data_IF_948208115111
#
_entry.id   IF_948208115111
#
_cell.length_a   1.000
_cell.length_b   1.000
_cell.length_c   1.000
_cell.angle_alpha   90.00
_cell.angle_beta   90.00
_cell.angle_gamma   90.00
#
_symmetry.space_group_name_H-M   'P 1'
#
loop_
_entity.id
_entity.type
_entity.pdbx_description
1 polymer ?
#
# COMPACT_ATOMS: atom_id res chain seq x y z
N UNK A 1 -42.05 26.10 -5.04
CA UNK A 1 -41.35 26.24 -6.12
C UNK A 1 -39.97 25.87 -5.04
N UNK A 2 -39.27 24.58 -5.04
CA UNK A 2 -39.19 23.77 -6.13
C UNK A 2 -37.96 23.99 -7.19
N UNK A 3 -37.10 23.26 -7.74
CA UNK A 3 -35.97 21.80 -6.96
C UNK A 3 -35.15 22.08 -8.20
N UNK A 4 -34.11 22.05 -7.69
CA UNK A 4 -32.65 21.12 -7.98
C UNK A 4 -31.49 21.48 -7.04
N UNK A 5 -30.42 20.41 -5.99
CA UNK A 5 -30.17 19.08 -6.10
C UNK A 5 -29.57 18.80 -7.70
N UNK A 6 -28.02 19.05 -7.44
CA UNK A 6 -26.88 19.03 -7.52
C UNK A 6 -26.22 17.53 -7.31
N UNK A 7 -26.40 16.68 -6.95
CA UNK A 7 -25.14 15.44 -6.57
C UNK A 7 -24.07 14.96 -7.04
N UNK A 8 -22.87 15.76 -6.20
CA UNK A 8 -21.65 15.40 -6.60
C UNK A 8 -20.97 14.66 -5.77
N UNK A 9 -20.34 13.77 -5.88
CA UNK A 9 -19.64 12.47 -5.18
C UNK A 9 -18.50 13.73 -4.52
N UNK A 10 -18.66 13.55 -3.25
CA UNK A 10 -16.94 13.73 -2.28
C UNK A 10 -16.22 12.88 -2.73
N UNK A 11 -14.83 13.29 -3.87
CA UNK A 11 -13.90 12.16 -3.86
C UNK A 11 -12.60 12.53 -3.30
N UNK A 12 -12.85 12.73 -1.67
CA UNK A 12 -11.79 12.85 -1.10
C UNK A 12 -11.44 11.50 -0.36
N UNK A 13 -10.25 10.74 -0.21
CA UNK A 13 -9.98 9.91 0.95
C UNK A 13 -10.21 10.02 1.98
N UNK A 14 -10.75 9.33 2.50
CA UNK A 14 -10.83 8.89 4.10
C UNK A 14 -9.33 9.83 4.62
N UNK A 15 -9.30 10.30 5.72
CA UNK A 15 -8.63 10.71 6.88
C UNK A 15 -7.17 9.88 6.59
N UNK A 16 -7.71 7.90 6.98
CA UNK A 16 -6.70 7.36 7.49
C UNK A 16 -5.69 7.16 6.39
N UNK A 17 -6.88 7.38 4.50
CA UNK A 17 -5.76 6.72 3.63
C UNK A 17 -4.99 8.08 3.48
N UNK A 18 -5.44 9.38 3.15
CA UNK A 18 -4.70 10.41 3.25
C UNK A 18 -3.46 10.72 4.00
N UNK A 19 -3.34 9.52 5.58
CA UNK A 19 -2.50 9.88 6.25
C UNK A 19 -1.30 8.82 5.25
N UNK A 20 -2.10 7.79 5.60
CA UNK A 20 -1.13 6.68 4.86
C UNK A 20 -0.28 6.92 3.33
N UNK A 21 -0.84 7.72 2.77
CA UNK A 21 -0.37 8.61 1.64
C UNK A 21 0.64 9.18 2.00
N UNK A 22 0.19 10.21 2.98
CA UNK A 22 1.29 11.16 3.64
C UNK A 22 2.90 10.89 3.96
N UNK A 23 2.52 9.67 5.18
CA UNK A 23 3.58 9.15 5.32
C UNK A 23 4.49 8.28 4.27
N UNK A 24 3.84 7.60 3.18
CA UNK A 24 4.34 6.30 2.06
C UNK A 24 5.00 7.81 1.17
N UNK A 25 4.97 8.58 1.11
CA UNK A 25 5.64 9.68 0.30
C UNK A 25 6.55 10.61 1.58
N UNK A 26 6.27 10.92 2.59
CA UNK A 26 7.29 10.92 3.60
C UNK A 26 8.74 9.84 3.56
N UNK A 27 8.75 8.35 2.75
CA UNK A 27 9.66 7.70 3.04
C UNK A 27 10.87 8.49 2.10
N UNK A 28 10.48 9.16 1.20
CA UNK A 28 11.77 9.94 0.61
C UNK A 28 12.99 10.71 1.26
N UNK A 29 12.69 11.15 2.50
CA UNK A 29 12.64 12.62 2.95
C UNK A 29 14.01 12.67 3.61
N UNK A 30 14.46 11.13 4.02
CA UNK A 30 15.26 11.18 5.16
C UNK A 30 16.13 9.91 4.99
N UNK A 31 16.43 9.12 4.35
CA UNK A 31 17.63 8.16 3.63
C UNK A 31 17.43 7.47 2.80
N UNK A 32 18.42 7.37 1.96
CA UNK A 32 18.38 5.86 0.34
C UNK A 32 18.05 4.96 1.34
N UNK A 33 18.05 4.05 2.19
CA UNK A 33 17.22 3.46 2.82
C UNK A 33 16.19 3.66 3.87
N UNK A 34 14.83 3.34 3.99
CA UNK A 34 13.61 3.27 4.74
C UNK A 34 14.06 2.91 5.86
N UNK A 35 13.74 2.59 7.41
CA UNK A 35 14.40 2.44 8.45
C UNK A 35 12.93 1.51 8.34
N UNK A 36 13.38 0.41 8.94
CA UNK A 36 12.27 -0.76 9.73
C UNK A 36 11.29 -0.26 10.28
N UNK A 37 11.67 1.08 11.14
CA UNK A 37 10.18 1.37 11.85
C UNK A 37 9.61 2.24 10.88
N UNK A 38 9.98 2.71 10.11
CA UNK A 38 8.71 3.46 9.27
C UNK A 38 7.67 2.35 8.81
N UNK A 39 8.88 0.99 7.92
CA UNK A 39 8.02 0.17 7.05
C UNK A 39 6.98 -0.19 8.22
N UNK A 40 7.04 -0.76 9.84
CA UNK A 40 6.39 -1.21 10.33
C UNK A 40 4.90 -0.16 10.96
N UNK A 41 5.76 1.29 10.79
CA UNK A 41 4.48 2.28 10.53
C UNK A 41 3.45 2.48 10.03
N UNK A 42 3.92 2.04 8.90
CA UNK A 42 3.13 1.95 7.55
C UNK A 42 2.10 0.70 7.49
N UNK A 43 2.88 -0.28 7.74
CA UNK A 43 1.94 -1.79 7.85
C UNK A 43 1.20 -1.43 8.84
N UNK A 44 1.34 -0.82 10.19
CA UNK A 44 0.11 -0.82 11.12
C UNK A 44 -0.59 0.06 10.90
N UNK A 45 -0.98 1.00 10.08
CA UNK A 45 -1.48 1.93 9.47
C UNK A 45 -2.55 1.62 8.30
N UNK A 46 -1.42 0.50 7.37
CA UNK A 46 -2.24 0.04 6.94
C UNK A 46 -3.87 -1.02 7.44
N UNK A 47 -3.42 -1.99 8.35
CA UNK A 47 -4.15 -2.86 9.04
C UNK A 47 -5.03 -2.05 10.29
N UNK A 48 -4.63 -1.10 10.28
CA UNK A 48 -5.71 0.49 10.94
C UNK A 48 -6.75 0.55 9.82
N UNK A 49 -6.46 1.08 8.76
CA UNK A 49 -7.31 1.32 7.69
C UNK A 49 -7.94 0.00 6.39
N UNK A 50 -8.06 -1.14 7.50
CA UNK A 50 -8.20 -2.17 6.73
C UNK A 50 -9.48 -2.07 5.74
N UNK A 51 -10.50 -1.57 6.23
CA UNK A 51 -12.08 -0.91 5.82
C UNK A 51 -11.63 -0.52 4.22
N UNK A 52 -10.42 0.17 4.05
CA UNK A 52 -9.81 0.96 3.44
C UNK A 52 -9.09 0.19 2.31
N UNK A 53 -9.05 -0.57 2.35
CA UNK A 53 -7.86 -1.35 1.72
C UNK A 53 -7.16 -1.27 -0.10
N UNK A 54 -8.32 -1.06 -0.56
CA UNK A 54 -8.41 -0.90 -1.72
C UNK A 54 -7.61 0.20 -2.21
N UNK A 55 -7.89 1.57 -1.01
CA UNK A 55 -7.60 2.65 -1.84
C UNK A 55 -5.86 2.40 -0.99
N UNK A 56 -5.79 1.58 -0.19
CA UNK A 56 -4.22 1.66 0.48
C UNK A 56 -3.53 0.79 -0.61
N UNK A 57 -3.84 -0.22 -1.36
CA UNK A 57 -3.40 -1.09 -2.15
C UNK A 57 -3.13 0.13 -3.79
N UNK A 58 -3.96 0.60 -3.79
CA UNK A 58 -3.70 1.59 -4.97
C UNK A 58 -3.00 2.67 -4.70
N UNK A 59 -2.90 3.47 -3.08
CA UNK A 59 -2.06 4.40 -3.24
C UNK A 59 -0.33 3.86 -3.49
N UNK A 60 -0.46 2.53 -2.87
CA UNK A 60 0.87 1.34 -2.86
C UNK A 60 1.70 1.18 -4.51
N UNK A 61 0.68 0.98 -5.40
CA UNK A 61 0.56 0.32 -7.09
C UNK A 61 0.88 2.12 -7.12
N UNK A 62 0.06 2.77 -7.11
CA UNK A 62 0.56 4.29 -7.92
C UNK A 62 1.56 5.07 -7.37
N UNK A 63 2.18 4.37 -6.00
CA UNK A 63 3.57 5.09 -5.32
C UNK A 63 4.73 4.24 -6.46
N UNK A 64 4.88 2.70 -6.38
CA UNK A 64 5.78 1.93 -7.43
C UNK A 64 5.50 2.04 -8.59
N UNK A 65 5.01 2.83 -9.61
CA UNK A 65 4.39 2.90 -10.93
C UNK A 65 5.48 4.47 -10.99
N UNK A 66 5.34 5.46 -9.72
CA UNK A 66 5.48 7.10 -10.39
C UNK A 66 6.86 7.24 -9.58
N UNK A 67 7.36 6.12 -8.35
CA UNK A 67 8.77 6.71 -7.75
C UNK A 67 9.94 6.55 -8.80
N UNK A 68 11.02 7.08 -8.35
CA UNK A 68 12.37 7.01 -9.31
C UNK A 68 12.58 5.67 -8.65
N UNK A 69 13.18 5.32 -9.76
CA UNK A 69 13.81 3.83 -9.16
C UNK A 69 14.61 3.36 -8.20
N UNK A 70 15.43 3.85 -7.33
CA UNK A 70 15.63 4.25 -6.40
C UNK A 70 15.11 3.78 -5.00
N UNK A 71 13.87 4.21 -5.04
CA UNK A 71 13.04 3.84 -3.90
C UNK A 71 11.57 3.20 -3.91
N UNK A 72 11.99 1.97 -5.55
CA UNK A 72 10.79 1.05 -5.63
C UNK A 72 11.28 -0.11 -4.80
N UNK A 73 12.34 -0.27 -4.62
CA UNK A 73 12.79 -1.65 -3.37
C UNK A 73 12.07 -0.90 -2.30
N UNK A 74 12.62 0.30 -2.03
CA UNK A 74 11.49 0.61 -0.62
C UNK A 74 10.14 0.46 -0.86
N UNK A 75 9.23 0.49 -1.87
CA UNK A 75 7.98 0.15 -2.18
C UNK A 75 8.07 -0.83 -2.01
N UNK A 76 8.66 -2.16 -2.16
CA UNK A 76 8.35 -3.62 -2.51
C UNK A 76 8.51 -4.05 -0.64
N UNK A 77 9.15 -3.36 0.21
CA UNK A 77 9.62 -3.80 1.27
C UNK A 77 8.52 -3.18 2.05
N UNK A 78 7.61 -2.18 1.62
CA UNK A 78 6.35 -2.01 2.56
C UNK A 78 5.18 -3.03 1.93
N UNK A 79 4.86 -3.20 0.75
CA UNK A 79 3.86 -4.01 0.04
C UNK A 79 4.31 -5.54 0.88
N UNK A 80 5.52 -6.03 1.03
CA UNK A 80 6.04 -7.37 1.24
C UNK A 80 5.61 -7.36 2.78
N UNK A 81 5.72 -6.56 3.88
CA UNK A 81 6.02 -6.34 5.30
C UNK A 81 4.26 -6.34 5.51
N UNK A 82 3.32 -5.81 4.79
CA UNK A 82 1.96 -5.67 4.72
C UNK A 82 1.53 -7.25 4.39
N UNK A 83 1.80 -8.01 3.24
CA UNK A 83 1.85 -9.27 3.17
C UNK A 83 1.93 -10.27 4.60
N UNK A 84 3.30 -9.90 4.44
CA UNK A 84 3.58 -11.07 6.33
C UNK A 84 2.87 -10.78 7.36
N UNK A 85 2.75 -9.12 7.28
CA UNK A 85 2.18 -9.43 8.67
C UNK A 85 0.11 -9.84 8.48
N UNK A 86 -0.31 -10.03 6.97
CA UNK A 86 -1.71 -10.10 6.60
C UNK A 86 -1.70 -11.71 6.91
N UNK A 87 -0.82 -12.75 6.27
CA UNK A 87 -0.46 -13.65 6.77
C UNK A 87 -0.26 -14.73 8.30
N UNK A 88 0.31 -13.63 9.02
CA UNK A 88 0.80 -13.97 10.20
C UNK A 88 -0.73 -13.76 10.94
N UNK A 89 -1.38 -12.47 10.64
CA UNK A 89 -2.54 -12.31 11.17
C UNK A 89 -3.85 -13.35 11.16
N UNK A 90 -4.04 -14.31 9.84
CA UNK A 90 -4.66 -15.19 9.74
C UNK A 90 -4.58 -16.27 10.61
N UNK A 91 -3.06 -16.91 11.09
CA UNK A 91 -2.82 -17.42 11.85
C UNK A 91 -3.12 -17.41 13.27
N UNK A 92 -3.57 -16.16 13.57
CA UNK A 92 -3.74 -16.06 14.92
C UNK A 92 -5.14 -16.29 15.18
N UNK A 93 -6.02 -15.85 14.26
CA UNK A 93 -7.57 -16.15 13.90
C UNK A 93 -7.98 -17.71 13.79
N UNK A 94 -7.80 -18.59 14.24
CA UNK A 94 -8.53 -19.36 14.32
C UNK A 94 -9.88 -19.45 13.98
N UNK A 95 -10.55 -19.84 12.61
CA UNK A 95 -11.40 -20.08 11.95
C UNK A 95 -12.65 -20.20 12.68
N UNK A 96 -13.24 -18.55 12.73
CA UNK A 96 -14.86 -17.97 12.83
C UNK A 96 -15.42 -17.73 12.01
N UNK A 97 -15.99 -18.22 10.83
CA UNK A 97 -16.94 -17.32 9.83
C UNK A 97 -17.73 -15.89 10.31
N UNK A 98 -17.33 -15.42 8.83
CA UNK A 98 -18.29 -13.62 8.90
C UNK A 98 -17.56 -12.90 8.89
N UNK A 99 -16.91 -12.27 7.64
CA UNK A 99 -16.97 -11.44 7.02
C UNK A 99 -15.79 -10.38 7.63
N UNK A 100 -14.98 -11.09 8.17
CA UNK A 100 -14.09 -10.19 9.01
C UNK A 100 -12.63 -10.08 8.62
N UNK A 101 -12.03 -9.05 8.19
CA UNK A 101 -11.05 -8.62 7.48
C UNK A 101 -9.74 -9.41 8.21
N UNK A 102 -9.32 -10.36 7.30
CA UNK A 102 -7.99 -10.89 7.95
C UNK A 102 -6.49 -11.14 7.15
N UNK A 103 -6.78 -9.88 6.70
CA UNK A 103 -5.94 -9.44 5.93
C UNK A 103 -5.45 -10.59 4.08
N UNK A 104 -6.23 -11.37 4.08
CA UNK A 104 -6.27 -12.09 2.38
C UNK A 104 -6.55 -11.03 1.62
N UNK A 105 -7.00 -9.73 1.57
CA UNK A 105 -7.60 -9.37 0.79
C UNK A 105 -6.69 -8.72 0.47
N UNK A 106 -5.23 -8.40 1.00
CA UNK A 106 -4.32 -7.45 0.15
C UNK A 106 -3.72 -8.23 -0.36
N UNK A 107 -3.14 -9.81 0.12
CA UNK A 107 -2.51 -10.75 -0.96
C UNK A 107 -2.77 -10.79 -2.02
N UNK A 108 -4.72 -11.43 -2.13
CA UNK A 108 -5.59 -11.33 -3.27
C UNK A 108 -5.74 -10.33 -4.26
N UNK A 109 -5.27 -8.94 -3.73
CA UNK A 109 -5.26 -8.01 -4.34
C UNK A 109 -3.98 -7.91 -4.81
N UNK A 110 -3.07 -7.46 -4.75
CA UNK A 110 -1.25 -7.58 -5.09
C UNK A 110 -1.27 -8.43 -5.77
N UNK A 111 -1.38 -9.88 -5.98
CA UNK A 111 -1.68 -11.25 -6.73
C UNK A 111 -1.89 -11.00 -8.08
N UNK A 112 -3.04 -10.21 -8.31
CA UNK A 112 -3.48 -9.96 -9.58
C UNK A 112 -3.19 -8.92 -10.17
N UNK A 113 -2.12 -7.78 -9.30
CA UNK A 113 -1.24 -6.88 -9.98
C UNK A 113 0.23 -7.06 -10.31
N UNK A 114 0.73 -7.98 -9.29
CA UNK A 114 2.31 -8.22 -9.06
C UNK A 114 2.82 -8.55 -10.25
N UNK A 115 2.42 -9.12 -11.35
CA UNK A 115 3.39 -9.02 -12.56
C UNK A 115 3.86 -7.49 -13.36
N UNK A 116 2.72 -6.50 -12.89
CA UNK A 116 3.12 -5.48 -13.58
C UNK A 116 3.52 -4.76 -12.44
N UNK A 117 3.70 -5.33 -11.18
CA UNK A 117 5.13 -3.95 -10.12
C UNK A 117 6.35 -4.64 -10.48
N UNK A 118 5.69 -6.38 -10.46
CA UNK A 118 7.69 -7.06 -10.98
C UNK A 118 8.19 -6.10 -12.22
N UNK A 119 7.37 -5.65 -13.58
CA UNK A 119 8.08 -4.71 -14.50
C UNK A 119 8.91 -3.63 -13.65
N UNK A 120 7.74 -2.57 -12.86
CA UNK A 120 8.22 -1.58 -12.26
C UNK A 120 9.40 -2.00 -11.41
N UNK A 121 9.91 -3.18 -10.96
CA UNK A 121 10.63 -3.43 -10.11
C UNK A 121 12.10 -3.84 -11.04
N UNK A 122 11.86 -4.33 -12.21
CA UNK A 122 12.95 -4.73 -12.85
C UNK A 122 13.78 -3.68 -13.28
N UNK A 123 12.99 -2.55 -13.61
CA UNK A 123 13.33 -1.34 -14.04
C UNK A 123 14.46 -0.41 -13.38
N UNK A 124 14.95 -1.32 -12.38
CA UNK A 124 15.67 -0.74 -10.98
C UNK A 124 17.45 -1.47 -11.14
N UNK A 125 17.44 -2.46 -12.22
CA UNK A 125 18.39 -2.99 -12.11
C UNK A 125 19.05 -2.71 -13.41
N UNK A 126 18.74 -1.87 -14.22
CA UNK A 126 19.40 -1.22 -15.15
C UNK A 126 20.25 -0.32 -14.96
N UNK A 127 20.25 0.47 -14.20
CA UNK A 127 20.65 1.95 -13.76
C UNK A 127 21.92 1.72 -12.62
N UNK A 128 22.53 0.08 -12.43
CA UNK A 128 23.69 0.10 -11.68
C UNK A 128 24.68 -0.52 -12.82
N UNK A 129 24.55 -0.60 -14.20
CA UNK A 129 25.86 -1.05 -14.55
C UNK A 129 26.47 -0.13 -15.64
N UNK A 130 26.70 1.31 -14.67
CA UNK A 130 26.94 2.54 -15.12
C UNK A 130 28.39 3.21 -14.32
N UNK A 131 28.67 2.21 -13.51
CA UNK A 131 30.13 2.72 -13.16
C UNK A 131 31.10 1.51 -13.32
#
# INVERSE_FOLDING_TARGET
>A
MSANKESGTSKDPPPDVKEFEKELHGLFDHSRTASASKIDRLTKMAFKAAKYYKNIVYCLEKFITRCVPEYKLTGLYVLDSICRTSQSAKTKLGSSGGGTFTGSEYVARFERNIEALFVEFTKVVEDKEKV
#
